data_IF_963534347169
#
_entry.id   IF_963534347169
#
_cell.length_a   1.000
_cell.length_b   1.000
_cell.length_c   1.000
_cell.angle_alpha   90.00
_cell.angle_beta   90.00
_cell.angle_gamma   90.00
#
_symmetry.space_group_name_H-M   'P 1'
#
loop_
_entity.id
_entity.type
_entity.pdbx_description
1 polymer ?
#
# COMPACT_ATOMS: atom_id res chain seq x y z
N UNK A 1 -6.72 -17.27 25.14
CA UNK A 1 -7.41 -17.63 23.90
C UNK A 1 -5.70 -17.55 23.42
N UNK A 2 -5.40 -19.36 22.71
CA UNK A 2 -4.02 -19.04 21.58
C UNK A 2 -4.53 -19.35 20.34
N UNK A 3 -3.73 -18.17 19.27
CA UNK A 3 -4.14 -18.02 17.98
C UNK A 3 -2.69 -18.69 17.25
N UNK A 4 -2.73 -19.22 16.17
CA UNK A 4 -1.65 -19.16 15.33
C UNK A 4 -1.70 -18.22 14.12
N UNK A 5 -0.56 -17.42 14.17
CA UNK A 5 -0.82 -17.19 12.47
C UNK A 5 -0.73 -18.18 11.25
N UNK A 6 -0.92 -17.89 10.18
CA UNK A 6 -0.95 -18.77 8.91
C UNK A 6 -0.16 -18.01 7.97
N UNK A 7 0.32 -16.70 8.17
CA UNK A 7 0.98 -15.99 6.92
C UNK A 7 1.42 -14.69 8.12
N UNK A 8 2.69 -14.08 7.51
CA UNK A 8 3.30 -13.05 8.23
C UNK A 8 4.38 -12.12 7.27
N UNK A 9 4.03 -11.17 7.36
CA UNK A 9 5.52 -10.22 6.07
C UNK A 9 6.86 -10.45 7.23
N UNK A 10 7.66 -10.83 6.23
CA UNK A 10 8.83 -11.41 7.16
C UNK A 10 9.38 -10.13 7.49
N UNK A 11 9.09 -8.97 6.69
CA UNK A 11 9.80 -7.56 7.40
C UNK A 11 9.41 -7.07 8.70
N UNK A 12 8.22 -7.77 9.23
CA UNK A 12 7.96 -7.65 10.30
C UNK A 12 8.92 -8.75 11.82
N UNK A 13 9.57 -9.57 10.88
CA UNK A 13 10.80 -10.38 11.55
C UNK A 13 12.50 -9.49 11.56
N UNK A 14 12.26 -8.36 12.74
CA UNK A 14 13.58 -7.76 12.92
C UNK A 14 14.27 -8.54 14.68
N UNK A 15 14.99 -8.24 14.32
CA UNK A 15 15.91 -9.54 15.16
C UNK A 15 16.11 -8.62 16.60
N UNK A 16 15.07 -7.84 17.50
CA UNK A 16 15.13 -7.31 18.33
C UNK A 16 14.18 -8.72 19.41
N UNK A 17 15.48 -8.28 20.29
CA UNK A 17 14.95 -9.47 21.66
C UNK A 17 14.16 -9.03 22.66
N UNK A 18 14.12 -7.50 22.56
CA UNK A 18 13.52 -6.68 23.75
C UNK A 18 12.09 -6.49 23.53
N UNK A 19 11.38 -6.71 24.83
CA UNK A 19 9.92 -6.26 24.97
C UNK A 19 9.51 -5.00 24.35
N UNK A 20 8.41 -5.26 23.37
CA UNK A 20 7.47 -4.09 22.61
C UNK A 20 6.18 -3.81 23.13
N UNK A 21 5.95 -2.34 23.47
CA UNK A 21 4.92 -2.31 23.86
C UNK A 21 3.90 -1.71 22.46
N UNK A 22 2.64 -2.20 22.50
CA UNK A 22 1.75 -1.67 21.00
C UNK A 22 1.09 -1.52 21.51
N UNK A 23 -0.45 -1.20 21.04
CA UNK A 23 -1.75 -1.13 21.40
C UNK A 23 -3.03 -1.31 20.04
N UNK A 24 -3.80 -1.62 20.52
CA UNK A 24 -5.31 -2.05 19.00
C UNK A 24 -5.36 -0.85 18.84
N UNK A 25 -4.80 -0.12 17.63
CA UNK A 25 -5.22 1.19 16.64
C UNK A 25 -6.61 1.61 16.02
N UNK A 26 -6.94 0.19 15.54
CA UNK A 26 -8.09 0.38 14.87
C UNK A 26 -8.88 -0.89 14.70
N UNK A 27 -9.95 -0.57 14.86
CA UNK A 27 -10.98 -2.17 14.56
C UNK A 27 -11.81 -1.63 13.38
N UNK A 28 -11.96 -3.18 12.34
CA UNK A 28 -12.68 -3.55 11.21
C UNK A 28 -13.36 -4.50 11.13
N UNK A 29 -14.29 -4.69 9.77
CA UNK A 29 -15.21 -5.88 9.81
C UNK A 29 -14.28 -6.94 9.56
N UNK A 30 -13.24 -6.91 8.95
CA UNK A 30 -12.39 -8.11 8.66
C UNK A 30 -10.57 -7.87 8.45
N UNK A 31 -10.47 -6.66 9.73
CA UNK A 31 -8.98 -6.42 10.09
C UNK A 31 -8.89 -5.79 11.56
N UNK A 32 -8.26 -5.70 12.04
CA UNK A 32 -7.58 -4.71 13.33
C UNK A 32 -6.03 -4.25 12.56
N UNK A 33 -5.72 -3.04 13.48
CA UNK A 33 -4.50 -2.69 13.15
C UNK A 33 -3.83 -2.57 14.49
N UNK A 34 -2.65 -2.21 14.67
CA UNK A 34 -1.97 -2.33 16.00
C UNK A 34 -1.04 -1.72 15.84
N UNK A 35 -0.44 -0.55 16.78
CA UNK A 35 0.35 0.42 17.15
C UNK A 35 1.13 0.31 17.72
N UNK A 36 2.59 0.57 17.34
CA UNK A 36 3.54 0.70 18.57
C UNK A 36 3.54 1.94 19.18
N UNK A 37 3.95 2.41 20.49
CA UNK A 37 3.84 3.48 21.46
C UNK A 37 4.28 4.39 20.53
N UNK A 38 5.45 4.42 19.92
CA UNK A 38 6.34 5.48 19.22
C UNK A 38 5.49 6.19 18.25
N UNK A 39 4.17 5.38 17.88
CA UNK A 39 3.80 5.87 16.78
C UNK A 39 4.43 5.93 14.85
N UNK A 40 5.10 4.84 15.01
CA UNK A 40 6.11 5.05 13.99
C UNK A 40 5.64 3.82 12.56
N UNK A 41 4.80 2.80 13.55
CA UNK A 41 4.72 1.43 12.85
C UNK A 41 3.46 1.26 12.94
N UNK A 42 2.88 0.33 11.81
CA UNK A 42 1.55 -0.36 11.85
C UNK A 42 1.87 -1.77 11.37
N UNK A 43 1.14 -2.40 12.15
CA UNK A 43 0.81 -3.78 11.88
C UNK A 43 -0.60 -4.40 11.47
N UNK A 44 -1.22 -4.89 10.16
CA UNK A 44 -2.69 -5.32 9.81
C UNK A 44 -2.51 -6.96 10.75
N UNK A 45 -3.56 -7.46 11.40
CA UNK A 45 -4.21 -8.48 11.65
C UNK A 45 -5.38 -8.65 10.93
N UNK A 46 -5.28 -9.89 10.28
CA UNK A 46 -6.62 -10.08 9.30
C UNK A 46 -6.37 -11.28 8.82
N UNK A 47 -7.61 -11.91 8.19
CA UNK A 47 -7.43 -13.46 7.89
C UNK A 47 -6.87 -13.94 6.46
N UNK A 48 -6.74 -14.80 5.70
CA UNK A 48 -5.97 -14.99 4.64
C UNK A 48 -7.23 -15.39 3.79
N UNK A 49 -8.53 -14.71 3.80
CA UNK A 49 -9.35 -14.00 3.11
C UNK A 49 -9.19 -12.37 2.25
N UNK A 50 -7.93 -11.95 2.88
CA UNK A 50 -7.63 -10.75 2.61
C UNK A 50 -6.30 -10.75 1.76
N UNK A 51 -5.96 -9.84 0.83
CA UNK A 51 -4.97 -9.56 0.30
C UNK A 51 -3.89 -9.41 1.28
N UNK A 52 -2.46 -9.80 0.45
CA UNK A 52 -1.15 -9.59 1.68
C UNK A 52 -1.08 -8.20 1.21
N UNK A 53 -0.88 -7.81 2.63
CA UNK A 53 -0.53 -6.27 2.67
C UNK A 53 0.57 -6.10 3.35
N UNK A 54 2.09 -5.18 2.96
CA UNK A 54 2.78 -4.73 3.92
C UNK A 54 2.60 -4.75 5.75
N UNK A 55 3.79 -5.01 6.31
CA UNK A 55 3.24 -5.49 7.92
C UNK A 55 2.29 -6.00 8.28
N UNK A 56 1.41 -7.41 7.45
CA UNK A 56 0.70 -7.69 7.47
C UNK A 56 0.59 -9.17 8.22
N UNK A 57 -0.13 -9.36 9.26
CA UNK A 57 -0.30 -10.74 10.05
C UNK A 57 -1.45 -11.53 9.96
N UNK A 58 -1.71 -13.06 9.37
CA UNK A 58 -2.86 -13.72 8.43
C UNK A 58 -3.18 -14.59 9.54
N UNK A 59 -4.29 -14.91 9.85
CA UNK A 59 -5.11 -15.83 10.63
C UNK A 59 -5.98 -16.63 10.35
N UNK A 60 -5.91 -18.07 9.82
CA UNK A 60 -7.39 -19.14 9.67
C UNK A 60 -8.80 -17.67 10.05
N UNK A 61 -10.06 -17.76 8.88
CA UNK A 61 -10.67 -17.01 9.45
C UNK A 61 -11.58 -17.40 10.50
N UNK A 62 -11.60 -18.69 11.12
CA UNK A 62 -12.17 -18.99 11.95
C UNK A 62 -11.45 -18.59 13.50
N UNK A 63 -10.51 -18.60 13.40
CA UNK A 63 -9.62 -18.33 14.68
C UNK A 63 -10.10 -16.53 14.68
N UNK A 64 -9.07 -15.60 13.87
CA UNK A 64 -9.46 -14.02 13.57
C UNK A 64 -10.65 -14.08 14.14
N UNK A 65 -11.96 -14.60 13.37
CA UNK A 65 -13.38 -14.02 14.03
C UNK A 65 -14.03 -13.69 15.73
N UNK A 66 -12.92 -15.35 16.21
CA UNK A 66 -13.02 -15.43 17.26
C UNK A 66 -11.97 -14.42 18.42
N UNK A 67 -10.86 -13.97 17.35
CA UNK A 67 -10.26 -13.28 18.04
C UNK A 67 -10.20 -11.33 17.86
N UNK A 68 -10.99 -11.37 16.66
CA UNK A 68 -11.45 -10.10 16.34
C UNK A 68 -12.89 -9.76 17.32
N UNK A 69 -13.95 -10.67 18.31
CA UNK A 69 -14.75 -10.71 18.86
C UNK A 69 -14.14 -9.73 20.64
N UNK A 70 -13.26 -10.05 20.55
CA UNK A 70 -13.03 -10.38 22.04
C UNK A 70 -11.97 -9.13 22.20
N UNK A 71 -11.31 -8.39 20.91
CA UNK A 71 -10.15 -7.30 21.01
C UNK A 71 -10.85 -5.89 21.04
N UNK A 72 -10.53 -4.94 21.94
CA UNK A 72 -10.88 -3.69 21.85
C UNK A 72 -10.16 -2.84 21.41
N UNK A 73 -10.29 -1.42 21.35
CA UNK A 73 -9.49 -0.13 21.02
C UNK A 73 -8.86 -0.06 21.26
N UNK A 74 -7.55 0.63 21.64
CA UNK A 74 -7.00 0.83 23.14
C UNK A 74 -6.27 -0.41 23.78
N UNK A 75 -6.72 -1.74 23.20
CA UNK A 75 -5.99 -2.61 24.09
C UNK A 75 -4.60 -2.27 24.22
N UNK A 76 -3.96 -3.00 25.37
CA UNK A 76 -2.79 -3.18 25.33
C UNK A 76 -2.37 -4.10 25.09
N UNK A 77 -0.90 -4.48 24.27
CA UNK A 77 -0.53 -5.14 23.78
C UNK A 77 1.12 -5.15 24.03
N UNK A 78 1.55 -6.75 24.48
CA UNK A 78 3.09 -6.94 24.80
C UNK A 78 3.37 -7.98 23.07
N UNK A 79 4.09 -7.23 22.50
CA UNK A 79 4.95 -7.78 21.94
C UNK A 79 6.47 -8.49 22.17
N UNK A 80 6.67 -9.47 22.23
CA UNK A 80 7.64 -10.51 23.30
C UNK A 80 8.07 -11.64 21.89
N UNK A 81 8.97 -11.49 21.49
CA UNK A 81 9.78 -12.34 20.77
C UNK A 81 9.06 -12.51 19.24
N UNK A 82 8.16 -13.85 19.30
CA UNK A 82 7.40 -14.34 18.56
C UNK A 82 5.59 -14.98 18.91
N UNK A 83 5.78 -14.24 19.93
CA UNK A 83 4.06 -13.51 20.18
C UNK A 83 3.73 -12.62 20.59
N UNK A 84 2.43 -12.06 20.02
CA UNK A 84 1.81 -10.95 21.01
C UNK A 84 0.93 -11.40 22.17
N UNK A 85 0.99 -10.69 22.93
CA UNK A 85 -0.14 -10.80 24.35
C UNK A 85 -1.03 -9.82 24.39
N UNK A 86 -2.02 -10.18 24.07
CA UNK A 86 -3.18 -8.96 24.59
C UNK A 86 -3.70 -9.48 25.57
N UNK A 87 -4.39 -9.23 26.07
CA UNK A 87 -5.84 -9.19 27.76
C UNK A 87 -6.23 -10.75 27.76
N UNK A 88 -6.92 -11.18 26.52
CA UNK A 88 -7.79 -12.67 26.97
C UNK A 88 -6.65 -13.44 25.74
N UNK A 89 -5.95 -12.61 24.68
CA UNK A 89 -5.53 -14.07 23.82
C UNK A 89 -3.55 -13.61 23.23
N UNK A 90 -3.72 -14.66 23.29
CA UNK A 90 -2.00 -14.89 22.55
C UNK A 90 -1.90 -15.68 21.40
N UNK A 91 -1.12 -14.53 20.66
CA UNK A 91 -0.99 -14.79 18.89
C UNK A 91 0.37 -15.26 18.91
N UNK A 92 0.16 -16.36 18.81
CA UNK A 92 2.08 -17.25 18.23
C UNK A 92 2.25 -16.94 16.59
N UNK A 93 3.61 -16.44 16.15
CA UNK A 93 3.72 -15.94 15.19
C UNK A 93 4.88 -17.09 14.36
N UNK A 94 5.71 -18.51 15.50
CA UNK A 94 6.25 -19.13 15.07
C UNK A 94 5.89 -19.87 13.34
N UNK A 95 4.70 -20.49 13.71
CA UNK A 95 4.40 -21.19 12.53
C UNK A 95 3.53 -20.84 11.52
N UNK A 96 3.69 -19.65 11.47
CA UNK A 96 3.22 -18.98 9.80
C UNK A 96 4.35 -18.78 8.88
N UNK A 97 3.96 -19.21 7.99
CA UNK A 97 5.01 -18.80 6.44
C UNK A 97 5.10 -17.78 6.68
N UNK A 98 6.29 -17.56 5.72
CA UNK A 98 6.60 -15.82 5.49
C UNK A 98 6.36 -15.32 4.34
N UNK A 99 5.97 -14.71 4.32
CA UNK A 99 5.56 -13.73 3.01
C UNK A 99 6.75 -12.30 2.56
N UNK A 100 6.93 -12.19 1.05
CA UNK A 100 7.82 -10.74 1.02
C UNK A 100 6.27 -9.79 0.82
N UNK A 101 6.46 -8.61 1.01
CA UNK A 101 5.70 -7.55 0.50
C UNK A 101 6.64 -6.51 -0.47
N UNK A 102 8.20 -7.28 -0.47
CA UNK A 102 9.16 -6.19 -1.45
C UNK A 102 8.35 -6.23 -3.06
N UNK A 103 9.08 -5.38 -3.38
CA UNK A 103 8.84 -5.45 -4.87
C UNK A 103 10.05 -5.91 -5.29
N UNK A 104 10.82 -7.01 -6.20
CA UNK A 104 11.64 -7.64 -6.65
C UNK A 104 12.06 -6.94 -8.17
N UNK A 105 12.98 -6.13 -8.12
CA UNK A 105 13.34 -5.08 -9.44
C UNK A 105 14.17 -5.47 -10.01
N UNK A 106 14.47 -6.52 -11.10
CA UNK A 106 15.60 -6.85 -11.79
C UNK A 106 14.60 -7.11 -13.28
N UNK A 107 13.55 -7.28 -13.16
CA UNK A 107 13.43 -7.56 -15.41
C UNK A 107 12.73 -6.24 -15.56
N UNK A 108 12.55 -6.01 -17.13
CA UNK A 108 12.35 -4.63 -17.41
C UNK A 108 10.64 -4.89 -18.12
N UNK A 109 10.65 -3.56 -18.03
CA UNK A 109 8.94 -3.75 -18.29
C UNK A 109 8.46 -3.77 -19.84
N UNK A 110 7.51 -4.88 -20.41
CA UNK A 110 7.40 -5.35 -21.85
C UNK A 110 6.52 -4.40 -22.52
N UNK A 111 6.88 -3.84 -23.13
CA UNK A 111 6.19 -2.41 -23.94
C UNK A 111 4.89 -2.85 -24.24
N UNK A 112 4.64 -4.51 -24.99
CA UNK A 112 2.92 -4.69 -25.08
C UNK A 112 2.01 -4.98 -23.89
N UNK A 113 2.56 -4.88 -22.75
CA UNK A 113 2.17 -5.50 -21.75
C UNK A 113 1.47 -4.18 -20.94
N UNK A 114 2.27 -2.85 -21.27
CA UNK A 114 1.79 -1.30 -20.96
C UNK A 114 1.36 -1.17 -21.84
N UNK A 115 0.82 -1.41 -23.10
CA UNK A 115 -0.25 -1.13 -24.35
C UNK A 115 -1.38 -1.80 -23.86
N UNK A 116 -1.62 -3.31 -23.61
CA UNK A 116 -2.77 -3.67 -22.75
C UNK A 116 -3.22 -3.27 -21.30
N UNK A 117 -2.12 -2.53 -20.95
CA UNK A 117 -2.73 -2.08 -19.03
C UNK A 117 -3.48 -0.40 -20.39
N UNK A 118 -2.86 -0.04 -20.72
CA UNK A 118 -3.33 1.56 -21.14
C UNK A 118 -5.11 1.13 -22.04
N UNK A 119 -4.74 0.12 -22.91
CA UNK A 119 -6.13 -0.14 -23.69
C UNK A 119 -7.24 -0.27 -22.21
N UNK A 120 -6.91 -1.23 -21.71
CA UNK A 120 -7.76 -1.87 -20.71
C UNK A 120 -8.45 -0.71 -19.58
N UNK A 121 -7.23 0.06 -19.02
CA UNK A 121 -7.67 1.40 -18.22
C UNK A 121 -8.57 1.87 -19.06
N UNK A 122 -8.55 2.50 -19.82
CA UNK A 122 -9.34 3.97 -20.62
C UNK A 122 -10.59 2.90 -20.79
N UNK A 123 -11.13 1.57 -20.72
CA UNK A 123 -12.28 1.29 -20.75
C UNK A 123 -13.21 1.31 -19.64
N UNK A 124 -12.25 1.34 -18.31
CA UNK A 124 -12.85 1.43 -16.80
C UNK A 124 -13.34 2.26 -16.41
N UNK A 125 -14.67 2.46 -16.26
CA UNK A 125 -15.78 3.12 -15.51
C UNK A 125 -15.75 3.42 -14.26
N UNK A 126 -14.94 2.88 -13.55
CA UNK A 126 -15.01 3.06 -11.83
C UNK A 126 -14.13 4.88 -11.54
N UNK A 127 -14.66 4.97 -10.38
CA UNK A 127 -14.22 6.03 -10.25
C UNK A 127 -13.21 6.32 -9.21
N UNK A 128 -12.57 7.26 -9.60
CA UNK A 128 -11.25 7.80 -8.53
C UNK A 128 -12.17 8.50 -7.52
N UNK A 129 -11.37 9.27 -6.38
CA UNK A 129 -11.78 9.78 -5.39
C UNK A 129 -11.80 11.02 -5.69
N UNK A 130 -11.76 11.87 -6.80
CA UNK A 130 -11.85 12.94 -7.46
C UNK A 130 -12.98 13.13 -8.65
N UNK A 131 -13.68 12.02 -8.45
CA UNK A 131 -15.47 11.80 -9.07
C UNK A 131 -15.62 12.06 -9.88
N UNK A 132 -14.05 11.49 -10.85
CA UNK A 132 -13.80 10.74 -12.61
C UNK A 132 -13.92 9.20 -12.63
N UNK A 133 -14.29 8.99 -13.81
CA UNK A 133 -13.46 7.42 -13.85
C UNK A 133 -12.17 7.31 -14.23
N UNK A 134 -11.60 6.29 -14.14
CA UNK A 134 -10.22 6.96 -14.12
C UNK A 134 -9.56 6.55 -15.88
N UNK A 135 -10.61 5.83 -16.29
CA UNK A 135 -10.33 6.66 -18.19
C UNK A 135 -10.67 8.30 -18.17
N UNK A 136 -11.53 8.99 -17.69
CA UNK A 136 -11.40 10.15 -17.75
C UNK A 136 -10.09 11.35 -17.10
N UNK A 137 -9.70 10.62 -15.65
CA UNK A 137 -8.45 11.33 -15.35
C UNK A 137 -7.13 11.12 -15.86
N UNK A 138 -7.29 10.27 -16.61
CA UNK A 138 -5.90 9.40 -18.01
C UNK A 138 -6.17 10.18 -18.88
N UNK A 139 -7.54 11.00 -19.43
CA UNK A 139 -7.35 11.72 -20.97
C UNK A 139 -7.68 12.94 -20.49
N UNK A 140 -7.81 13.41 -19.18
CA UNK A 140 -7.59 14.97 -19.41
C UNK A 140 -6.70 15.28 -18.08
N UNK A 141 -5.87 16.52 -18.35
CA UNK A 141 -5.21 17.11 -17.32
C UNK A 141 -6.37 18.03 -16.63
N UNK A 142 -5.99 17.30 -15.35
CA UNK A 142 -6.54 17.60 -13.80
C UNK A 142 -5.47 18.22 -12.55
N UNK A 143 -5.84 18.63 -11.24
CA UNK A 143 -5.07 19.15 -10.73
C UNK A 143 -4.04 17.74 -10.35
N UNK A 144 -4.84 16.65 -9.92
CA UNK A 144 -4.46 15.66 -9.52
C UNK A 144 -3.20 15.28 -10.83
N UNK A 145 -3.54 14.89 -11.69
CA UNK A 145 -2.64 14.38 -12.48
C UNK A 145 -1.49 15.39 -12.99
N UNK A 146 -1.58 16.63 -12.71
CA UNK A 146 -0.78 17.84 -12.78
C UNK A 146 0.39 17.69 -11.75
N UNK A 147 -0.11 17.49 -10.64
CA UNK A 147 0.67 17.01 -8.86
C UNK A 147 1.55 15.80 -9.84
N UNK A 148 1.26 14.67 -10.22
CA UNK A 148 1.45 13.56 -10.14
C UNK A 148 2.49 13.88 -11.21
N UNK A 149 2.23 14.94 -12.03
CA UNK A 149 3.51 14.65 -13.08
C UNK A 149 4.67 15.88 -12.46
N UNK A 150 4.16 16.79 -11.61
CA UNK A 150 5.44 17.49 -10.68
C UNK A 150 6.38 16.51 -9.91
N UNK A 151 5.62 15.25 -9.55
CA UNK A 151 6.61 14.42 -8.87
C UNK A 151 7.74 13.77 -9.85
N UNK A 152 7.12 13.67 -11.07
CA UNK A 152 7.96 13.12 -11.94
C UNK A 152 8.92 14.04 -12.40
N UNK A 153 9.05 15.31 -12.68
CA UNK A 153 10.12 16.12 -12.69
C UNK A 153 11.82 16.09 -11.71
N UNK A 154 12.56 16.34 -11.97
CA UNK A 154 13.67 15.99 -11.00
C UNK A 154 14.36 17.54 -10.32
N UNK A 155 12.79 18.27 -9.85
CA UNK A 155 13.39 19.62 -9.30
C UNK A 155 12.84 19.75 -7.86
N UNK A 156 13.95 19.67 -7.10
CA UNK A 156 12.97 19.80 -5.38
C UNK A 156 11.58 20.65 -5.34
N UNK A 157 11.91 22.06 -5.99
CA UNK A 157 10.42 22.85 -5.97
C UNK A 157 9.24 22.27 -6.48
N UNK A 158 9.13 21.45 -7.95
CA UNK A 158 7.85 20.44 -8.20
C UNK A 158 7.77 19.57 -7.63
N UNK A 159 8.25 18.92 -6.77
CA UNK A 159 8.06 17.40 -6.05
C UNK A 159 7.70 18.04 -4.93
N UNK A 160 7.99 19.52 -4.20
CA UNK A 160 7.51 19.83 -2.96
C UNK A 160 5.85 20.16 -2.86
N UNK A 161 5.95 20.92 -4.53
CA UNK A 161 4.43 21.17 -4.84
C UNK A 161 3.46 20.46 -5.14
N UNK A 162 3.67 19.18 -5.65
CA UNK A 162 3.28 18.32 -5.96
C UNK A 162 2.71 16.91 -4.86
N UNK A 163 3.41 17.11 -4.03
CA UNK A 163 3.67 16.59 -2.35
C UNK A 163 2.65 17.33 -1.61
N UNK A 164 2.88 18.56 -1.69
CA UNK A 164 1.85 19.85 -0.94
C UNK A 164 0.68 19.66 -1.00
N UNK A 165 0.26 19.48 -2.46
CA UNK A 165 -1.13 18.98 -3.03
C UNK A 165 -1.37 17.39 -2.84
N UNK A 166 -1.14 16.39 -2.92
CA UNK A 166 -1.59 15.40 -2.86
C UNK A 166 -1.25 14.79 -1.62
N UNK A 167 -0.76 14.47 -0.75
CA UNK A 167 -0.71 14.51 1.03
C UNK A 167 -1.89 14.92 1.41
N UNK A 168 -2.66 13.76 1.89
CA UNK A 168 -3.75 13.61 2.96
C UNK A 168 -4.96 14.79 2.20
N UNK A 169 -5.01 14.52 0.68
CA UNK A 169 -5.89 14.97 0.29
C UNK A 169 -6.69 13.69 -0.36
N UNK A 170 -8.22 13.97 0.42
CA UNK A 170 -8.69 13.27 -0.05
C UNK A 170 -9.91 13.16 1.41
N UNK A 171 -10.71 12.07 1.29
CA UNK A 171 -11.44 11.36 2.44
C UNK A 171 -11.42 9.95 2.76
N UNK A 172 -11.24 9.61 3.58
CA UNK A 172 -11.24 8.05 4.35
C UNK A 172 -10.19 8.21 5.15
N UNK A 173 -9.92 6.53 5.05
CA UNK A 173 -8.38 6.48 6.02
C UNK A 173 -7.02 5.83 5.08
N UNK A 174 -7.32 6.10 3.64
CA UNK A 174 -6.20 6.11 2.78
C UNK A 174 -6.98 7.60 1.59
N UNK A 175 -6.54 8.41 2.08
CA UNK A 175 -6.71 9.70 0.97
C UNK A 175 -6.55 9.52 -0.66
N UNK A 176 -7.30 9.70 -1.24
CA UNK A 176 -6.80 9.82 -2.68
C UNK A 176 -5.65 10.14 -3.06
N UNK A 177 -4.91 11.23 -2.73
CA UNK A 177 -3.51 11.69 -2.93
C UNK A 177 -2.78 10.77 -2.38
N UNK A 178 -2.89 10.40 -1.11
CA UNK A 178 -1.88 9.39 -0.78
C UNK A 178 -1.95 7.84 -1.54
N UNK A 179 -2.56 7.32 -2.22
CA UNK A 179 -3.28 5.91 -2.75
C UNK A 179 -2.00 6.86 -4.06
N UNK A 180 -2.34 7.71 -4.66
CA UNK A 180 -2.12 8.27 -5.78
C UNK A 180 -0.13 8.47 -5.76
N UNK A 181 0.11 8.62 -4.64
CA UNK A 181 1.65 8.55 -4.40
C UNK A 181 2.34 7.28 -4.37
N UNK A 182 1.39 6.54 -3.81
CA UNK A 182 1.79 5.04 -3.34
C UNK A 182 1.92 4.34 -4.56
N UNK A 183 1.11 4.98 -5.80
CA UNK A 183 1.14 4.08 -6.80
C UNK A 183 1.74 4.98 -7.73
N UNK A 184 2.23 6.03 -7.60
CA UNK A 184 3.52 6.92 -8.46
C UNK A 184 4.89 6.07 -8.05
N UNK A 185 5.48 5.98 -6.54
CA UNK A 185 5.87 5.24 -6.07
C UNK A 185 6.44 3.95 -6.41
N UNK A 186 5.49 3.42 -6.65
CA UNK A 186 5.55 1.78 -7.74
C UNK A 186 5.58 2.20 -8.98
N UNK A 187 5.22 3.04 -9.55
CA UNK A 187 5.44 3.17 -11.15
C UNK A 187 7.25 3.29 -11.24
N UNK A 188 7.67 4.65 -10.59
CA UNK A 188 8.87 4.57 -10.55
C UNK A 188 10.30 4.06 -10.05
N UNK A 189 9.41 2.81 -9.22
CA UNK A 189 10.61 1.69 -8.50
C UNK A 189 10.73 0.75 -9.46
N UNK A 190 9.10 0.53 -10.63
CA UNK A 190 8.82 -0.18 -11.79
C UNK A 190 9.94 -0.24 -12.95
N UNK A 191 9.91 1.45 -13.26
CA UNK A 191 10.69 2.12 -14.22
C UNK A 191 11.97 2.09 -13.74
N UNK A 192 12.39 1.99 -12.72
CA UNK A 192 14.09 2.00 -12.15
C UNK A 192 14.39 4.02 -12.52
N UNK A 193 12.83 4.27 -12.21
CA UNK A 193 13.39 5.82 -11.97
C UNK A 193 13.63 6.23 -10.47
N UNK A 194 13.69 6.06 -9.89
CA UNK A 194 14.09 6.44 -8.36
C UNK A 194 14.32 7.55 -8.15
N UNK A 195 14.24 8.48 -7.41
CA UNK A 195 14.31 9.58 -6.85
C UNK A 195 14.56 9.81 -5.47
N UNK A 196 15.47 10.38 -5.14
CA UNK A 196 16.22 10.68 -3.80
C UNK A 196 15.35 11.96 -3.56
N UNK A 197 15.51 12.87 -4.28
CA UNK A 197 15.07 13.93 -3.90
C UNK A 197 13.50 14.21 -3.22
N UNK A 198 12.91 13.59 -3.88
CA UNK A 198 11.42 13.09 -3.70
C UNK A 198 11.17 11.66 -2.81
N UNK A 199 11.94 11.28 -2.00
CA UNK A 199 11.68 10.32 -0.86
C UNK A 199 12.36 10.95 0.24
N UNK A 200 13.79 11.54 0.07
CA UNK A 200 13.58 12.74 1.38
C UNK A 200 12.64 13.73 1.52
N UNK A 201 11.79 14.20 0.78
CA UNK A 201 10.89 15.77 0.96
C UNK A 201 9.97 14.47 1.10
N UNK A 202 9.14 13.26 1.09
CA UNK A 202 8.17 12.32 1.49
C UNK A 202 8.44 12.53 2.75
N UNK A 203 9.69 12.12 3.28
CA UNK A 203 10.54 10.69 4.43
C UNK A 203 10.33 12.59 5.56
N UNK A 204 10.87 13.40 5.16
CA UNK A 204 10.63 14.73 5.96
C UNK A 204 8.65 14.91 6.26
N UNK A 205 7.92 14.98 5.13
CA UNK A 205 6.91 15.73 5.43
C UNK A 205 6.13 14.68 6.48
N UNK A 206 6.47 13.28 5.98
CA UNK A 206 5.86 11.98 6.99
C UNK A 206 6.23 12.30 8.40
N UNK A 207 7.23 12.64 8.50
CA UNK A 207 7.90 12.54 10.18
C UNK A 207 7.21 13.79 10.64
N UNK A 208 6.79 14.89 10.02
CA UNK A 208 6.32 15.96 10.60
C UNK A 208 4.83 16.00 11.16
N UNK A 209 4.11 14.96 11.22
CA UNK A 209 2.81 14.13 11.23
C UNK A 209 1.64 15.02 11.40
N UNK A 210 1.41 15.63 10.57
CA UNK A 210 -0.30 16.77 10.56
C UNK A 210 -1.10 16.41 8.90
N UNK A 211 -0.40 15.55 8.07
CA UNK A 211 -1.41 15.95 6.33
C UNK A 211 -2.51 14.76 6.39
N UNK A 212 -1.95 13.44 7.25
CA UNK A 212 -2.88 12.31 6.41
C UNK A 212 -2.85 11.82 7.52
N UNK A 213 -3.70 10.35 7.61
CA UNK A 213 -3.87 9.16 8.36
C UNK A 213 -2.79 8.47 8.84
N UNK A 214 -2.84 8.27 9.90
CA UNK A 214 -2.05 6.45 10.58
C UNK A 214 -1.70 5.33 9.32
N UNK A 215 -2.66 5.43 9.27
CA UNK A 215 -2.51 4.01 8.09
C UNK A 215 -2.05 4.88 6.79
N UNK A 216 -2.67 5.29 6.08
CA UNK A 216 -1.92 5.74 4.91
C UNK A 216 -0.48 6.24 5.19
N UNK A 217 -0.17 7.32 6.33
CA UNK A 217 1.40 7.51 6.33
C UNK A 217 2.47 5.96 6.51
N UNK A 218 1.63 4.81 7.07
CA UNK A 218 2.25 3.33 7.28
C UNK A 218 2.73 2.65 5.85
N UNK A 219 1.15 2.93 4.76
CA UNK A 219 2.06 2.84 3.39
C UNK A 219 2.82 3.10 2.59
N UNK A 220 2.92 4.97 2.92
CA UNK A 220 3.82 5.99 2.26
C UNK A 220 5.08 5.51 2.83
N UNK A 221 5.41 5.08 3.84
CA UNK A 221 6.59 4.71 4.55
C UNK A 221 6.53 3.55 4.26
N UNK A 222 5.86 2.22 3.72
CA UNK A 222 6.04 0.73 2.63
C UNK A 222 6.59 1.20 1.79
N UNK A 223 6.14 1.99 0.76
CA UNK A 223 6.08 2.52 -0.76
C UNK A 223 7.31 2.87 -1.13
N UNK A 224 7.87 3.98 -0.10
CA UNK A 224 9.21 4.11 0.16
C UNK A 224 10.47 3.42 1.00
N UNK A 225 10.15 2.47 0.81
CA UNK A 225 10.57 0.62 1.27
C UNK A 225 10.81 -0.23 0.19
N UNK A 226 10.07 0.50 -1.17
CA UNK A 226 9.50 -0.69 -2.09
C UNK A 226 8.95 -1.29 -1.57
N UNK A 227 7.85 -1.49 -1.09
CA UNK A 227 7.03 -2.76 -0.49
C UNK A 227 5.68 -2.02 -0.58
N UNK A 228 5.10 -3.11 -1.08
CA UNK A 228 3.43 -3.08 -1.60
C UNK A 228 2.52 -4.46 -1.38
N UNK A 229 1.09 -4.06 -1.91
CA UNK A 229 0.53 -5.34 -1.64
C UNK A 229 0.67 -6.09 -2.66
N UNK A 230 -0.06 -7.25 -2.20
CA UNK A 230 0.05 -8.20 -3.04
C UNK A 230 -0.64 -8.39 -4.43
N UNK A 231 -1.55 -7.89 -4.32
CA UNK A 231 -2.33 -6.94 -5.92
C UNK A 231 -1.60 -5.84 -6.54
N UNK A 232 -0.47 -5.34 -5.87
CA UNK A 232 0.51 -4.18 -6.88
C UNK A 232 1.34 -4.84 -7.18
N UNK A 233 2.27 -6.37 -6.45
CA UNK A 233 3.22 -6.97 -6.74
C UNK A 233 2.99 -7.70 -8.04
N UNK A 234 1.38 -8.54 -7.97
CA UNK A 234 0.72 -9.11 -8.96
C UNK A 234 0.95 -8.03 -10.50
N UNK A 235 0.64 -7.11 -9.88
CA UNK A 235 0.28 -6.34 -11.63
C UNK A 235 1.60 -5.58 -12.12
N UNK A 236 2.87 -5.30 -10.72
CA UNK A 236 4.14 -5.38 -11.43
C UNK A 236 4.50 -6.67 -12.06
N UNK A 237 4.67 -7.81 -11.82
CA UNK A 237 4.81 -9.00 -12.48
C UNK A 237 4.06 -9.41 -13.56
N UNK A 238 2.87 -8.89 -13.78
CA UNK A 238 1.83 -8.89 -14.67
C UNK A 238 2.66 -7.99 -16.11
N UNK A 239 3.33 -7.01 -15.92
CA UNK A 239 3.64 -5.90 -16.63
C UNK A 239 5.15 -6.22 -16.83
N UNK A 240 5.81 -6.98 -16.37
CA UNK A 240 7.08 -7.21 -16.68
C UNK A 240 7.63 -8.71 -17.51
N UNK A 241 6.73 -10.08 -17.29
CA UNK A 241 6.52 -10.81 -17.45
C UNK A 241 5.19 -10.81 -18.85
N UNK A 242 5.56 -11.81 -20.00
CA UNK A 242 5.07 -12.15 -21.39
C UNK A 242 3.55 -12.73 -21.02
N UNK A 243 2.88 -11.57 -20.40
CA UNK A 243 1.59 -12.18 -19.82
C UNK A 243 0.32 -12.00 -20.77
N UNK A 244 -0.47 -12.71 -21.36
CA UNK A 244 -1.39 -12.25 -22.23
C UNK A 244 -2.32 -10.54 -21.18
N UNK A 245 -3.64 -10.34 -22.21
CA UNK A 245 -4.61 -9.45 -22.08
C UNK A 245 -5.75 -9.73 -20.52
N UNK A 246 -5.87 -10.69 -20.60
CA UNK A 246 -6.63 -10.83 -19.53
C UNK A 246 -6.39 -11.55 -17.85
N UNK A 247 -4.73 -12.04 -18.35
CA UNK A 247 -3.44 -11.39 -16.89
C UNK A 247 -3.42 -10.58 -16.42
N UNK A 248 -3.35 -9.27 -17.13
CA UNK A 248 -3.04 -8.13 -16.95
C UNK A 248 -4.59 -7.37 -16.34
N UNK A 249 -5.92 -7.77 -17.26
CA UNK A 249 -6.86 -7.07 -16.57
C UNK A 249 -7.19 -7.74 -14.98
N UNK A 250 -7.05 -8.94 -15.20
CA UNK A 250 -7.24 -9.57 -13.70
C UNK A 250 -6.20 -9.17 -12.85
N UNK A 251 -5.12 -8.73 -13.12
CA UNK A 251 -4.48 -8.04 -11.98
C UNK A 251 -5.35 -6.89 -11.84
N UNK A 252 -5.28 -5.84 -12.80
CA UNK A 252 -6.04 -4.77 -12.63
C UNK A 252 -7.09 -4.72 -11.67
N UNK A 253 -8.59 -5.50 -12.02
CA UNK A 253 -9.48 -5.90 -11.43
C UNK A 253 -8.84 -6.13 -9.86
N UNK A 254 -8.32 -6.77 -9.56
CA UNK A 254 -7.56 -7.58 -8.38
C UNK A 254 -7.51 -6.15 -7.55
N UNK A 255 -6.76 -5.06 -7.78
CA UNK A 255 -6.12 -4.00 -7.20
C UNK A 255 -7.55 -3.53 -6.96
N UNK A 256 -8.95 -2.80 -8.49
CA UNK A 256 -9.77 -2.45 -8.21
C UNK A 256 -10.41 -2.57 -6.95
N UNK A 257 -10.65 -3.97 -6.80
CA UNK A 257 -11.10 -4.53 -5.84
C UNK A 257 -11.00 -4.31 -4.37
N UNK A 258 -9.96 -3.18 -4.16
CA UNK A 258 -9.54 -3.26 -2.90
C UNK A 258 -9.64 -1.77 -2.23
N UNK A 259 -10.50 -1.53 -1.18
CA UNK A 259 -10.98 -0.53 -0.87
C UNK A 259 -11.99 0.09 -1.62
N UNK A 260 -12.77 1.50 -0.97
CA UNK A 260 -13.82 2.11 -2.12
C UNK A 260 -13.05 2.54 -3.57
N UNK A 261 -12.56 3.61 -3.30
CA UNK A 261 -11.63 3.95 -4.66
C UNK A 261 -10.28 3.77 -4.59
N UNK A 262 -9.74 3.64 -3.51
CA UNK A 262 -8.21 3.39 -3.10
C UNK A 262 -7.52 2.37 -4.35
N UNK A 263 -7.80 1.41 -4.71
CA UNK A 263 -7.56 0.79 -5.68
C UNK A 263 -6.98 1.54 -6.80
N UNK A 264 -7.93 2.20 -7.50
CA UNK A 264 -8.54 3.19 -8.49
C UNK A 264 -7.70 4.38 -8.38
N UNK A 265 -7.00 4.85 -7.25
CA UNK A 265 -6.70 6.14 -6.75
C UNK A 265 -5.00 5.77 -7.16
N UNK A 266 -4.54 4.52 -6.73
CA UNK A 266 -3.55 4.52 -6.67
C UNK A 266 -3.29 3.82 -8.49
N UNK A 267 -3.67 3.13 -9.20
CA UNK A 267 -3.71 3.09 -10.42
C UNK A 267 -3.51 4.52 -11.47
N UNK A 268 -4.30 5.63 -11.06
CA UNK A 268 -4.27 7.06 -11.26
C UNK A 268 -3.11 7.31 -11.02
N UNK A 269 -2.13 7.46 -10.07
CA UNK A 269 -0.97 7.65 -10.18
C UNK A 269 -0.07 6.59 -10.38
N UNK A 270 -0.33 5.52 -10.85
CA UNK A 270 0.70 4.74 -11.39
C UNK A 270 0.52 4.99 -13.00
N UNK A 271 -0.08 4.86 -13.59
CA UNK A 271 -0.28 5.02 -14.92
C UNK A 271 0.03 6.10 -15.30
N UNK A 272 -0.58 7.19 -14.61
CA UNK A 272 0.05 8.87 -14.97
C UNK A 272 1.53 8.82 -15.29
N UNK A 273 1.79 8.20 -13.95
CA UNK A 273 3.46 8.15 -13.92
C UNK A 273 4.28 7.47 -15.02
N UNK A 274 3.59 6.48 -15.48
CA UNK A 274 4.55 5.66 -16.58
C UNK A 274 4.52 6.17 -17.99
N UNK A 275 2.68 6.91 -18.30
CA UNK A 275 2.49 7.50 -19.31
C UNK A 275 3.78 8.80 -19.38
N UNK A 276 4.35 9.66 -18.17
CA UNK A 276 4.38 10.75 -18.46
C UNK A 276 6.26 10.33 -18.73
N UNK A 277 7.10 9.25 -17.89
CA UNK A 277 8.51 8.84 -18.38
C UNK A 277 8.37 8.43 -19.90
N UNK A 278 6.84 7.90 -20.35
CA UNK A 278 7.02 7.35 -21.85
C UNK A 278 6.98 8.38 -23.10
N UNK A 279 6.62 9.55 -22.59
CA UNK A 279 6.44 10.14 -23.92
C UNK A 279 7.81 11.37 -23.63
N UNK A 280 8.83 11.27 -22.66
CA UNK A 280 9.57 11.74 -23.06
C UNK A 280 10.66 10.77 -23.75
#
# INVERSE_FOLDING_TARGET
MFVNACFIDQALFSNDLEEQKWHVHSKYKNSFNIQDERKQQLVVITTTNYPFMPNGIYLEAADFSKLLSTVEIGEQITWKQNSLHLSNNHLFLMHGQRYSSKMEGTEEVLEKSLEKLFSYAFTLVKETGSQSTLAQFLETINPFSEAIQQLCLEEQTQQASGLNFLLGRGLGLTPSGDDMIVGHLAARLLLRKKSSILNNLLTELLSKQTRTTDISKHYLLCALSGRFSDPVLKLVEALTTSSNEEQIEKAVQTIISVGHTSGVDLLAGLITTIKFFRSK
#
